data_IF_735344560566
#
_entry.id   IF_735344560566
#
_cell.length_a   1.000
_cell.length_b   1.000
_cell.length_c   1.000
_cell.angle_alpha   90.00
_cell.angle_beta   90.00
_cell.angle_gamma   90.00
#
_symmetry.space_group_name_H-M   'P 1'
#
loop_
_entity.id
_entity.type
_entity.pdbx_description
1 polymer ?
2 non-polymer ?
3 non-polymer ?
#
# COMPACT_ATOMS: atom_id res chain seq x y z
N UNK A 7 0.01 -28.20 18.01
CA UNK A 7 -1.28 -28.18 17.32
C UNK A 7 -2.42 -28.18 18.34
N UNK A 8 -2.14 -27.69 19.55
CA UNK A 8 -3.15 -27.72 20.61
C UNK A 8 -4.28 -26.74 20.33
N UNK A 9 -3.93 -25.51 19.93
CA UNK A 9 -4.92 -24.48 19.63
C UNK A 9 -5.46 -24.59 18.22
N UNK A 10 -5.32 -25.74 17.57
CA UNK A 10 -5.81 -25.96 16.22
C UNK A 10 -7.24 -26.49 16.18
N UNK A 11 -7.98 -26.35 17.28
CA UNK A 11 -9.36 -26.81 17.30
C UNK A 11 -10.34 -25.70 17.55
N UNK A 12 -9.85 -24.45 17.50
CA UNK A 12 -10.69 -23.31 17.81
C UNK A 12 -11.84 -23.17 16.82
N UNK A 13 -11.52 -23.21 15.52
CA UNK A 13 -12.56 -23.04 14.51
C UNK A 13 -13.45 -24.26 14.40
N UNK A 14 -12.90 -25.46 14.67
CA UNK A 14 -13.75 -26.65 14.75
C UNK A 14 -14.77 -26.51 15.87
N UNK A 15 -14.36 -25.89 16.99
CA UNK A 15 -15.29 -25.64 18.08
C UNK A 15 -16.34 -24.61 17.69
N UNK A 16 -15.90 -23.46 17.16
CA UNK A 16 -16.81 -22.37 16.79
C UNK A 16 -17.70 -22.72 15.60
N UNK A 17 -17.45 -23.85 14.94
CA UNK A 17 -18.23 -24.19 13.76
C UNK A 17 -17.95 -23.31 12.57
N UNK A 18 -16.69 -22.96 12.37
CA UNK A 18 -16.26 -22.08 11.28
C UNK A 18 -15.40 -22.89 10.32
N UNK A 19 -15.71 -22.91 9.03
CA UNK A 19 -14.96 -23.77 8.10
C UNK A 19 -13.56 -23.22 7.83
N UNK A 20 -12.75 -24.06 7.20
CA UNK A 20 -11.40 -23.70 6.84
C UNK A 20 -10.55 -24.90 6.50
N UNK A 21 -9.36 -24.66 5.95
CA UNK A 21 -8.46 -25.77 5.61
C UNK A 21 -7.86 -26.39 6.87
N UNK A 22 -7.76 -27.71 6.86
CA UNK A 22 -7.27 -28.45 8.02
C UNK A 22 -5.81 -28.12 8.28
N UNK A 23 -5.45 -27.62 9.47
CA UNK A 23 -4.06 -27.20 9.71
C UNK A 23 -3.19 -28.38 10.12
N UNK A 24 -1.99 -28.45 9.52
CA UNK A 24 -1.00 -29.41 9.97
C UNK A 24 -0.39 -28.94 11.29
N UNK A 25 0.11 -29.87 12.11
CA UNK A 25 0.70 -29.48 13.39
C UNK A 25 1.91 -28.56 13.26
N UNK A 26 2.01 -27.61 14.17
CA UNK A 26 3.03 -26.57 14.17
C UNK A 26 2.92 -25.60 12.99
N UNK A 27 2.92 -26.14 11.77
CA UNK A 27 2.87 -25.29 10.59
C UNK A 27 1.52 -24.62 10.41
N UNK A 28 0.44 -25.28 10.83
CA UNK A 28 -0.88 -24.74 10.59
C UNK A 28 -1.26 -24.90 9.13
N UNK A 29 -1.58 -23.79 8.46
CA UNK A 29 -1.93 -23.80 7.05
C UNK A 29 -0.95 -23.01 6.20
N UNK A 30 0.27 -22.80 6.70
CA UNK A 30 1.21 -21.93 6.00
C UNK A 30 1.73 -22.56 4.72
N UNK A 31 1.69 -23.89 4.60
CA UNK A 31 2.11 -24.53 3.36
C UNK A 31 1.23 -24.13 2.18
N UNK A 32 0.00 -23.70 2.45
CA UNK A 32 -0.90 -23.25 1.40
C UNK A 32 -0.49 -21.90 0.82
N UNK A 33 0.44 -21.18 1.46
CA UNK A 33 0.99 -19.94 0.91
C UNK A 33 1.93 -20.16 -0.27
N UNK A 34 2.07 -21.40 -0.76
CA UNK A 34 3.01 -21.67 -1.84
C UNK A 34 2.65 -20.96 -3.13
N UNK A 35 1.39 -20.56 -3.29
CA UNK A 35 0.95 -19.78 -4.44
C UNK A 35 0.76 -18.31 -4.10
N UNK A 36 1.14 -17.89 -2.91
CA UNK A 36 0.96 -16.52 -2.48
C UNK A 36 -0.30 -16.30 -1.66
N UNK A 37 -0.29 -15.22 -0.89
CA UNK A 37 -1.45 -14.86 -0.08
C UNK A 37 -2.69 -14.69 -0.96
N UNK A 38 -2.50 -14.13 -2.15
CA UNK A 38 -3.64 -13.77 -2.99
C UNK A 38 -4.39 -15.01 -3.48
N UNK A 39 -3.67 -15.95 -4.09
CA UNK A 39 -4.32 -17.16 -4.59
C UNK A 39 -4.92 -17.97 -3.45
N UNK A 40 -4.24 -17.98 -2.30
CA UNK A 40 -4.78 -18.69 -1.13
C UNK A 40 -6.08 -18.04 -0.65
N UNK A 41 -6.13 -16.71 -0.64
CA UNK A 41 -7.35 -16.02 -0.23
C UNK A 41 -8.45 -16.17 -1.26
N UNK A 42 -8.11 -16.10 -2.55
CA UNK A 42 -9.11 -16.27 -3.60
C UNK A 42 -9.69 -17.69 -3.58
N UNK A 43 -8.84 -18.70 -3.33
CA UNK A 43 -9.32 -20.07 -3.26
C UNK A 43 -10.24 -20.27 -2.06
N UNK A 44 -9.82 -19.79 -0.88
CA UNK A 44 -10.61 -19.99 0.32
C UNK A 44 -11.92 -19.21 0.27
N UNK A 45 -11.94 -18.04 -0.39
CA UNK A 45 -13.17 -17.30 -0.56
C UNK A 45 -14.20 -18.12 -1.34
N UNK A 46 -13.73 -18.98 -2.24
CA UNK A 46 -14.64 -19.83 -3.00
C UNK A 46 -14.97 -21.11 -2.23
N UNK A 47 -14.02 -21.63 -1.46
CA UNK A 47 -14.20 -22.93 -0.84
C UNK A 47 -15.17 -22.88 0.34
N UNK A 48 -15.14 -21.78 1.10
CA UNK A 48 -15.87 -21.73 2.37
C UNK A 48 -16.88 -20.61 2.47
N UNK A 49 -16.93 -19.68 1.51
CA UNK A 49 -18.00 -18.71 1.45
C UNK A 49 -17.65 -17.40 2.14
N UNK A 50 -18.56 -16.93 2.99
CA UNK A 50 -18.46 -15.58 3.54
C UNK A 50 -17.51 -15.47 4.72
N UNK A 51 -17.26 -16.57 5.44
CA UNK A 51 -16.44 -16.53 6.64
C UNK A 51 -15.71 -17.86 6.76
N UNK A 52 -14.40 -17.79 7.01
CA UNK A 52 -13.59 -18.98 7.22
C UNK A 52 -12.39 -18.61 8.08
N UNK A 53 -11.71 -19.64 8.58
CA UNK A 53 -10.56 -19.44 9.44
C UNK A 53 -9.44 -20.38 9.09
N UNK A 54 -8.21 -19.90 9.27
CA UNK A 54 -7.01 -20.70 9.07
C UNK A 54 -6.00 -20.32 10.14
N UNK A 55 -4.87 -21.02 10.14
CA UNK A 55 -3.86 -20.87 11.18
C UNK A 55 -2.52 -20.47 10.56
N UNK A 56 -1.99 -19.33 11.00
CA UNK A 56 -0.62 -18.93 10.67
C UNK A 56 0.30 -19.48 11.76
N UNK A 57 0.64 -20.76 11.60
CA UNK A 57 1.33 -21.49 12.65
C UNK A 57 0.36 -21.95 13.71
N UNK A 58 0.52 -21.46 14.92
CA UNK A 58 -0.46 -21.65 15.99
C UNK A 58 -1.43 -20.48 16.09
N UNK A 59 -1.30 -19.48 15.23
CA UNK A 59 -2.08 -18.25 15.33
C UNK A 59 -3.37 -18.39 14.52
N UNK A 60 -4.54 -18.34 15.15
CA UNK A 60 -5.79 -18.42 14.39
C UNK A 60 -6.09 -17.10 13.69
N UNK A 61 -6.45 -17.18 12.42
CA UNK A 61 -6.80 -16.01 11.61
C UNK A 61 -8.16 -16.26 10.99
N UNK A 62 -9.13 -15.41 11.32
CA UNK A 62 -10.49 -15.51 10.81
C UNK A 62 -10.66 -14.52 9.67
N UNK A 63 -11.06 -15.03 8.51
CA UNK A 63 -11.30 -14.20 7.33
C UNK A 63 -12.78 -13.88 7.22
N UNK A 64 -13.10 -12.61 7.04
CA UNK A 64 -14.47 -12.13 6.93
C UNK A 64 -14.63 -11.36 5.63
N UNK A 65 -15.80 -11.51 5.00
CA UNK A 65 -16.12 -10.78 3.79
C UNK A 65 -17.42 -9.99 3.87
N UNK A 66 -18.17 -10.10 4.95
CA UNK A 66 -19.44 -9.38 5.09
C UNK A 66 -19.16 -7.89 5.23
N UNK A 67 -19.65 -7.05 4.31
CA UNK A 67 -19.33 -5.61 4.39
C UNK A 67 -19.80 -4.96 5.69
N UNK A 68 -20.87 -5.47 6.30
CA UNK A 68 -21.27 -4.96 7.61
C UNK A 68 -20.26 -5.38 8.68
N UNK A 69 -19.83 -6.64 8.66
CA UNK A 69 -18.83 -7.09 9.62
C UNK A 69 -17.49 -6.41 9.39
N UNK A 70 -17.18 -6.05 8.15
CA UNK A 70 -15.97 -5.29 7.87
C UNK A 70 -16.09 -3.87 8.40
N UNK A 71 -17.26 -3.25 8.21
CA UNK A 71 -17.51 -1.93 8.78
C UNK A 71 -17.42 -1.95 10.30
N UNK A 72 -17.88 -3.04 10.92
CA UNK A 72 -17.82 -3.15 12.37
C UNK A 72 -16.38 -3.21 12.87
N UNK A 73 -15.56 -4.06 12.24
CA UNK A 73 -14.17 -4.23 12.70
C UNK A 73 -13.36 -2.97 12.46
N UNK A 74 -13.44 -2.40 11.26
CA UNK A 74 -12.55 -1.31 10.90
C UNK A 74 -13.01 0.03 11.43
N UNK A 75 -14.31 0.20 11.66
CA UNK A 75 -14.84 1.52 12.02
C UNK A 75 -15.53 1.47 13.38
N UNK A 76 -16.63 0.72 13.47
CA UNK A 76 -17.51 0.82 14.62
C UNK A 76 -16.82 0.37 15.90
N UNK A 77 -15.96 -0.64 15.82
CA UNK A 77 -15.30 -1.19 17.00
C UNK A 77 -13.79 -1.07 16.92
N UNK A 78 -13.29 -0.06 16.19
CA UNK A 78 -11.85 0.11 16.06
C UNK A 78 -11.21 0.49 17.38
N UNK A 79 -11.68 1.57 18.01
CA UNK A 79 -11.08 2.03 19.25
C UNK A 79 -11.31 1.05 20.39
N UNK A 80 -12.41 0.30 20.35
CA UNK A 80 -12.79 -0.54 21.48
C UNK A 80 -12.12 -1.92 21.44
N UNK A 81 -12.14 -2.59 20.29
CA UNK A 81 -11.77 -4.00 20.19
C UNK A 81 -10.66 -4.20 19.16
N UNK A 82 -10.82 -3.64 17.97
CA UNK A 82 -9.91 -3.88 16.85
C UNK A 82 -9.04 -2.65 16.64
N UNK A 83 -8.11 -2.44 17.57
CA UNK A 83 -7.28 -1.24 17.58
C UNK A 83 -5.93 -1.47 16.90
N UNK A 84 -5.34 -2.66 17.07
CA UNK A 84 -3.97 -2.91 16.65
C UNK A 84 -3.92 -3.99 15.58
N UNK A 85 -2.84 -3.98 14.81
CA UNK A 85 -2.58 -5.01 13.82
C UNK A 85 -1.83 -6.17 14.46
N UNK A 86 -1.48 -7.15 13.64
CA UNK A 86 -0.76 -8.32 14.14
C UNK A 86 0.60 -7.90 14.69
N UNK A 87 1.00 -8.40 15.85
CA UNK A 87 2.32 -8.05 16.40
C UNK A 87 3.44 -8.46 15.46
N UNK A 88 4.35 -7.53 15.20
CA UNK A 88 5.42 -7.71 14.24
C UNK A 88 6.75 -7.47 14.93
N UNK A 89 7.64 -8.47 14.87
CA UNK A 89 8.93 -8.37 15.49
C UNK A 89 9.94 -9.34 14.90
N UNK A 90 11.22 -9.14 15.20
CA UNK A 90 11.80 -8.13 16.09
C UNK A 90 11.86 -6.75 15.44
N UNK A 91 11.66 -5.68 16.20
CA UNK A 91 11.61 -4.31 15.68
C UNK A 91 12.65 -3.42 16.36
N UNK A 92 12.75 -3.51 17.68
CA UNK A 92 13.69 -2.67 18.43
C UNK A 92 13.06 -1.33 18.77
N UNK A 93 13.78 -0.25 18.48
CA UNK A 93 13.25 1.09 18.73
C UNK A 93 12.06 1.41 17.83
N UNK A 94 11.93 0.73 16.70
CA UNK A 94 10.84 0.97 15.76
C UNK A 94 9.48 0.54 16.30
N UNK A 95 9.40 0.00 17.52
CA UNK A 95 8.11 -0.29 18.12
C UNK A 95 7.29 0.97 18.32
N UNK A 96 7.95 2.12 18.46
CA UNK A 96 7.27 3.39 18.61
C UNK A 96 6.77 3.97 17.29
N UNK A 97 6.94 3.24 16.20
CA UNK A 97 6.40 3.69 14.92
C UNK A 97 4.88 3.62 14.92
N UNK A 98 4.26 4.56 14.22
CA UNK A 98 2.80 4.67 14.24
C UNK A 98 2.15 3.42 13.65
N UNK A 99 2.78 2.84 12.62
CA UNK A 99 2.22 1.64 12.00
C UNK A 99 2.35 0.43 12.90
N UNK A 100 3.27 0.44 13.86
CA UNK A 100 3.49 -0.70 14.73
C UNK A 100 3.01 -0.46 16.16
N UNK A 101 2.89 0.81 16.59
CA UNK A 101 2.45 1.09 17.95
C UNK A 101 1.03 0.62 18.17
N UNK A 102 0.64 0.54 19.45
CA UNK A 102 -0.62 -0.06 19.85
C UNK A 102 -1.35 0.83 20.85
N UNK A 103 -2.68 0.70 20.85
CA UNK A 103 -3.56 1.29 21.85
C UNK A 103 -3.33 2.79 22.05
N UNK A 104 -3.06 3.19 23.30
CA UNK A 104 -2.94 4.61 23.61
C UNK A 104 -1.72 5.23 22.92
N UNK A 105 -0.60 4.50 22.86
CA UNK A 105 0.58 5.03 22.21
C UNK A 105 0.31 5.34 20.74
N UNK A 106 -0.49 4.50 20.08
CA UNK A 106 -0.86 4.77 18.70
C UNK A 106 -1.80 5.97 18.61
N UNK A 107 -2.76 6.08 19.53
CA UNK A 107 -3.70 7.19 19.50
C UNK A 107 -2.97 8.52 19.66
N UNK A 108 -1.93 8.56 20.48
CA UNK A 108 -1.15 9.78 20.65
C UNK A 108 -0.33 10.09 19.40
N UNK A 109 0.21 9.04 18.76
CA UNK A 109 0.98 9.24 17.53
C UNK A 109 0.08 9.65 16.37
N UNK A 110 -1.12 9.08 16.30
CA UNK A 110 -2.03 9.40 15.19
C UNK A 110 -2.41 10.87 15.20
N UNK A 111 -2.80 11.39 16.36
CA UNK A 111 -3.17 12.80 16.46
C UNK A 111 -1.98 13.71 16.16
N UNK A 112 -0.78 13.29 16.58
CA UNK A 112 0.41 14.11 16.42
C UNK A 112 0.83 14.23 14.96
N UNK A 113 0.63 13.18 14.17
CA UNK A 113 1.07 13.15 12.78
C UNK A 113 -0.04 13.42 11.78
N UNK A 114 -1.28 13.56 12.24
CA UNK A 114 -2.40 13.77 11.32
C UNK A 114 -2.39 15.09 10.57
N UNK A 115 -1.99 16.24 11.15
CA UNK A 115 -2.00 17.49 10.38
C UNK A 115 -0.92 17.60 9.33
N UNK A 116 -0.21 16.51 9.06
CA UNK A 116 0.81 16.51 8.01
C UNK A 116 0.18 16.37 6.62
N UNK A 117 -0.95 15.67 6.51
CA UNK A 117 -1.60 15.40 5.23
C UNK A 117 -2.95 16.08 5.13
N UNK A 118 -3.07 17.31 5.62
CA UNK A 118 -4.28 18.07 5.42
C UNK A 118 -4.35 18.57 3.97
N UNK A 119 -5.52 19.09 3.60
CA UNK A 119 -5.70 19.62 2.25
C UNK A 119 -4.81 20.84 2.03
N UNK A 120 -4.44 21.55 3.10
CA UNK A 120 -3.57 22.69 2.99
C UNK A 120 -2.11 22.31 2.88
N UNK A 121 -1.66 21.39 3.74
CA UNK A 121 -0.27 20.94 3.68
C UNK A 121 0.02 20.20 2.38
N UNK A 122 -0.98 19.52 1.82
CA UNK A 122 -0.79 18.88 0.52
C UNK A 122 -0.67 19.91 -0.58
N UNK A 123 -1.44 20.99 -0.50
CA UNK A 123 -1.36 22.06 -1.50
C UNK A 123 -0.03 22.80 -1.43
N UNK A 124 0.63 22.80 -0.27
CA UNK A 124 1.96 23.39 -0.18
C UNK A 124 3.03 22.54 -0.85
N UNK A 125 2.76 21.25 -1.06
CA UNK A 125 3.73 20.34 -1.65
C UNK A 125 3.62 20.24 -3.16
N UNK A 126 2.54 20.73 -3.76
CA UNK A 126 2.41 20.69 -5.22
C UNK A 126 3.47 21.53 -5.91
N UNK A 127 3.77 22.76 -5.49
CA UNK A 127 4.89 23.49 -6.12
C UNK A 127 6.24 22.84 -5.88
N UNK A 128 6.37 22.02 -4.84
CA UNK A 128 7.64 21.35 -4.56
C UNK A 128 7.77 20.06 -5.37
N UNK A 129 6.68 19.29 -5.47
CA UNK A 129 6.71 18.04 -6.23
C UNK A 129 6.94 18.32 -7.71
N UNK A 130 6.47 19.46 -8.22
CA UNK A 130 6.58 19.78 -9.63
C UNK A 130 8.01 19.85 -10.13
N UNK A 131 9.00 19.89 -9.23
CA UNK A 131 10.40 19.91 -9.67
C UNK A 131 10.84 18.55 -10.18
N UNK A 132 10.74 17.52 -9.34
CA UNK A 132 11.26 16.20 -9.68
C UNK A 132 10.43 15.50 -10.74
N UNK A 133 9.25 16.02 -11.08
CA UNK A 133 8.55 15.55 -12.27
C UNK A 133 9.30 15.91 -13.54
N UNK A 134 10.00 17.04 -13.54
CA UNK A 134 10.82 17.41 -14.69
C UNK A 134 12.14 16.66 -14.71
N UNK A 135 12.69 16.33 -13.54
CA UNK A 135 13.83 15.41 -13.49
C UNK A 135 13.39 14.03 -13.98
N UNK A 136 12.15 13.65 -13.71
CA UNK A 136 11.62 12.37 -14.18
C UNK A 136 11.48 12.36 -15.69
N UNK A 137 11.02 13.46 -16.28
CA UNK A 137 10.87 13.52 -17.73
C UNK A 137 12.23 13.57 -18.42
N UNK A 138 13.14 14.40 -17.91
CA UNK A 138 14.46 14.52 -18.53
C UNK A 138 15.27 13.24 -18.37
N UNK A 139 15.13 12.53 -17.25
CA UNK A 139 15.78 11.23 -17.12
C UNK A 139 15.17 10.21 -18.07
N UNK A 140 13.90 10.40 -18.44
CA UNK A 140 13.27 9.51 -19.40
C UNK A 140 13.57 9.89 -20.83
N UNK A 141 13.71 11.20 -21.10
CA UNK A 141 14.00 11.65 -22.45
C UNK A 141 15.35 11.14 -22.96
N UNK A 142 16.27 10.83 -22.05
CA UNK A 142 17.55 10.24 -22.45
C UNK A 142 17.38 8.79 -22.87
N UNK A 143 16.66 8.00 -22.07
CA UNK A 143 16.39 6.62 -22.39
C UNK A 143 15.29 6.45 -23.43
N UNK A 144 14.71 7.54 -23.92
CA UNK A 144 13.73 7.50 -25.00
C UNK A 144 14.30 7.88 -26.35
N UNK A 145 15.16 8.92 -26.39
CA UNK A 145 15.84 9.27 -27.63
C UNK A 145 16.81 8.18 -28.06
N UNK A 146 17.23 7.31 -27.15
CA UNK A 146 17.93 6.08 -27.48
C UNK A 146 16.76 5.13 -27.37
N UNK A 147 16.57 4.29 -28.40
CA UNK A 147 15.50 3.32 -28.41
C UNK A 147 15.87 2.14 -27.53
N UNK A 148 15.90 2.36 -26.22
CA UNK A 148 16.33 1.36 -25.26
C UNK A 148 15.16 1.21 -24.30
N UNK A 149 14.59 0.01 -24.15
CA UNK A 149 13.48 -0.17 -23.21
C UNK A 149 13.88 0.24 -21.80
N UNK A 150 12.89 0.69 -21.03
CA UNK A 150 13.11 1.34 -19.74
C UNK A 150 12.50 0.48 -18.64
N UNK A 151 13.31 0.20 -17.61
CA UNK A 151 12.78 -0.34 -16.37
C UNK A 151 12.05 0.76 -15.62
N UNK A 152 10.74 0.60 -15.45
CA UNK A 152 9.93 1.69 -14.91
C UNK A 152 10.22 1.94 -13.44
N UNK A 153 10.32 0.87 -12.65
CA UNK A 153 10.50 1.03 -11.20
C UNK A 153 11.81 1.73 -10.85
N UNK A 154 12.81 1.67 -11.74
CA UNK A 154 14.05 2.40 -11.51
C UNK A 154 13.83 3.91 -11.65
N UNK A 155 13.31 4.34 -12.79
CA UNK A 155 13.10 5.77 -13.02
C UNK A 155 11.93 6.28 -12.17
N UNK A 156 10.98 5.41 -11.81
CA UNK A 156 9.92 5.80 -10.90
C UNK A 156 10.42 5.87 -9.47
N UNK A 157 11.14 4.84 -9.03
CA UNK A 157 11.71 4.85 -7.68
C UNK A 157 12.70 5.99 -7.49
N UNK A 158 13.46 6.31 -8.53
CA UNK A 158 14.33 7.48 -8.48
C UNK A 158 13.50 8.75 -8.27
N UNK A 159 12.34 8.83 -8.91
CA UNK A 159 11.43 9.95 -8.66
C UNK A 159 10.81 9.84 -7.28
N UNK A 160 10.30 8.66 -6.93
CA UNK A 160 9.62 8.49 -5.65
C UNK A 160 10.55 8.74 -4.47
N UNK A 161 11.85 8.43 -4.62
CA UNK A 161 12.80 8.74 -3.55
C UNK A 161 13.05 10.23 -3.46
N UNK A 162 13.11 10.92 -4.60
CA UNK A 162 13.28 12.37 -4.59
C UNK A 162 12.10 13.08 -3.91
N UNK A 163 10.90 12.50 -4.00
CA UNK A 163 9.72 13.16 -3.46
C UNK A 163 9.71 13.08 -1.94
N UNK A 164 9.94 11.87 -1.40
CA UNK A 164 9.75 11.67 0.03
C UNK A 164 10.81 12.38 0.85
N UNK A 165 12.03 12.51 0.31
CA UNK A 165 13.10 13.15 1.07
C UNK A 165 12.86 14.64 1.26
N UNK A 166 12.22 15.29 0.29
CA UNK A 166 11.98 16.73 0.36
C UNK A 166 10.60 17.07 0.92
N UNK A 167 9.58 16.26 0.62
CA UNK A 167 8.24 16.52 1.16
C UNK A 167 8.20 16.42 2.67
N UNK A 168 9.14 15.70 3.28
CA UNK A 168 9.18 15.54 4.73
C UNK A 168 10.35 16.24 5.40
N UNK A 169 11.48 16.36 4.71
CA UNK A 169 12.68 16.95 5.29
C UNK A 169 13.15 18.18 4.51
N UNK A 170 13.55 18.01 3.25
CA UNK A 170 13.99 19.13 2.45
C UNK A 170 15.28 18.88 1.70
N UNK A 171 15.75 17.64 1.70
CA UNK A 171 17.00 17.29 1.04
C UNK A 171 16.73 17.03 -0.44
N UNK A 172 17.51 17.68 -1.30
CA UNK A 172 17.33 17.61 -2.75
C UNK A 172 18.49 16.85 -3.37
N UNK A 173 18.17 15.75 -4.06
CA UNK A 173 19.16 14.90 -4.71
C UNK A 173 18.58 14.37 -6.01
N UNK A 174 19.34 14.45 -7.10
CA UNK A 174 18.98 13.80 -8.35
C UNK A 174 19.30 12.33 -8.14
N UNK A 175 18.27 11.48 -8.17
CA UNK A 175 18.46 10.07 -7.85
C UNK A 175 19.05 9.27 -9.00
N UNK A 176 20.09 9.81 -9.64
CA UNK A 176 20.97 9.04 -10.51
C UNK A 176 22.44 9.12 -10.13
N UNK A 177 22.79 9.89 -9.11
CA UNK A 177 24.11 9.87 -8.48
C UNK A 177 23.87 9.00 -7.25
N UNK A 178 24.74 9.11 -6.25
CA UNK A 178 24.67 8.25 -5.07
C UNK A 178 23.46 8.44 -4.16
N UNK A 179 22.49 7.53 -4.16
CA UNK A 179 21.32 7.70 -3.28
C UNK A 179 21.61 7.10 -1.92
N UNK A 180 21.79 7.96 -0.91
CA UNK A 180 21.99 7.50 0.46
C UNK A 180 20.72 6.98 1.12
N UNK A 181 20.18 5.86 0.61
CA UNK A 181 18.97 5.26 1.17
C UNK A 181 18.81 3.80 0.78
N UNK A 182 19.58 2.88 1.40
CA UNK A 182 19.37 1.45 1.15
C UNK A 182 18.39 0.84 2.14
N UNK A 183 17.78 -0.27 1.72
CA UNK A 183 16.76 -0.94 2.58
C UNK A 183 16.42 -2.30 1.97
N UNK A 198 11.35 -15.39 2.34
CA UNK A 198 12.72 -15.24 2.82
C UNK A 198 12.80 -15.60 4.31
N UNK A 199 13.34 -14.70 5.12
CA UNK A 199 13.39 -14.94 6.58
C UNK A 199 12.28 -14.15 7.26
N UNK A 200 11.72 -13.17 6.54
CA UNK A 200 10.63 -12.34 7.11
C UNK A 200 9.46 -13.27 7.49
N UNK A 201 9.50 -14.52 7.00
CA UNK A 201 8.49 -15.51 7.42
C UNK A 201 9.15 -16.26 8.58
N UNK A 202 8.69 -17.48 8.88
CA UNK A 202 9.13 -18.21 10.09
C UNK A 202 8.57 -17.59 11.37
N UNK A 203 8.64 -16.28 11.50
CA UNK A 203 7.97 -15.56 12.62
C UNK A 203 6.60 -16.19 12.89
N UNK A 204 5.83 -16.43 11.83
CA UNK A 204 4.50 -17.07 11.98
C UNK A 204 4.68 -18.35 12.80
N UNK A 205 5.52 -19.26 12.33
CA UNK A 205 5.70 -20.58 13.00
C UNK A 205 6.78 -20.46 14.08
N UNK A 206 7.29 -19.25 14.30
CA UNK A 206 8.30 -19.05 15.37
C UNK A 206 8.14 -17.65 15.95
N UNK A 207 6.95 -17.30 16.50
CA UNK A 207 6.77 -15.99 17.10
C UNK A 207 7.42 -16.06 18.47
N UNK A 208 7.37 -17.24 19.10
CA UNK A 208 8.08 -17.41 20.39
C UNK A 208 9.48 -16.84 20.21
N UNK A 209 9.98 -16.92 18.98
CA UNK A 209 11.32 -16.43 18.75
C UNK A 209 11.40 -14.93 18.60
N UNK A 210 10.26 -14.25 18.49
CA UNK A 210 10.26 -12.80 18.35
C UNK A 210 10.80 -12.17 19.63
N UNK A 211 10.26 -12.47 20.81
CA UNK A 211 10.84 -11.87 22.03
C UNK A 211 12.30 -12.21 22.23
N UNK A 212 12.74 -13.37 21.75
CA UNK A 212 14.14 -13.78 21.75
C UNK A 212 15.07 -12.80 21.06
N UNK A 213 14.78 -12.52 19.78
CA UNK A 213 15.49 -11.50 19.03
C UNK A 213 15.22 -10.09 19.54
N UNK A 214 14.22 -9.92 20.40
CA UNK A 214 13.96 -8.63 21.04
C UNK A 214 15.07 -8.09 21.94
N UNK A 215 16.15 -8.84 22.13
CA UNK A 215 17.16 -8.56 23.16
C UNK A 215 18.56 -8.54 22.57
N UNK A 216 18.79 -9.34 21.53
CA UNK A 216 20.08 -9.33 20.84
C UNK A 216 20.09 -8.21 19.79
N UNK A 217 19.23 -7.21 19.94
CA UNK A 217 19.24 -5.98 19.15
C UNK A 217 19.25 -6.23 17.64
N UNK A 218 18.81 -7.40 17.20
CA UNK A 218 18.58 -7.64 15.78
C UNK A 218 17.32 -6.89 15.37
N UNK A 219 17.50 -5.66 14.91
CA UNK A 219 16.38 -4.77 14.59
C UNK A 219 16.34 -4.44 13.11
N UNK A 226 20.69 -1.48 10.60
CA UNK A 226 21.86 -0.63 10.51
C UNK A 226 21.63 0.70 11.23
N UNK A 227 22.72 1.34 11.65
CA UNK A 227 22.63 2.63 12.32
C UNK A 227 22.69 3.80 11.35
N UNK A 228 22.66 3.52 10.03
CA UNK A 228 22.70 4.51 8.96
C UNK A 228 22.00 5.85 8.99
N UNK A 229 20.67 5.83 9.08
CA UNK A 229 19.87 6.99 9.48
C UNK A 229 19.53 6.97 10.96
N UNK A 230 19.70 5.83 11.64
CA UNK A 230 19.58 5.77 13.08
C UNK A 230 20.47 6.78 13.78
N UNK A 231 21.55 7.20 13.13
CA UNK A 231 22.35 8.34 13.57
C UNK A 231 22.36 9.48 12.57
N UNK A 232 22.21 9.20 11.28
CA UNK A 232 22.17 10.26 10.27
C UNK A 232 20.87 11.05 10.37
N UNK A 233 19.73 10.36 10.25
CA UNK A 233 18.44 11.04 10.43
C UNK A 233 18.30 11.51 11.86
N UNK A 234 18.83 10.75 12.82
CA UNK A 234 18.92 11.24 14.19
C UNK A 234 19.68 12.56 14.26
N UNK A 235 20.64 12.73 13.34
CA UNK A 235 21.38 14.01 13.27
C UNK A 235 20.61 14.94 12.34
N UNK A 236 19.28 15.00 12.49
CA UNK A 236 18.47 16.00 11.73
C UNK A 236 18.52 17.34 12.47
N UNK A 237 19.73 17.77 12.84
CA UNK A 237 19.90 19.04 13.61
C UNK A 237 18.97 20.13 13.06
N UNK A 238 18.87 20.27 11.73
CA UNK A 238 18.07 21.38 11.17
C UNK A 238 18.29 22.63 12.04
N UNK A 239 19.54 22.89 12.42
CA UNK A 239 19.86 24.05 13.29
C UNK A 239 21.29 24.52 13.00
N UNK A 250 7.17 21.81 7.30
CA UNK A 250 7.33 20.44 6.84
C UNK A 250 6.99 19.45 7.96
N UNK A 251 6.97 18.16 7.60
CA UNK A 251 6.70 17.13 8.61
C UNK A 251 7.76 17.14 9.70
N UNK A 252 9.01 17.43 9.35
CA UNK A 252 10.05 17.61 10.35
C UNK A 252 9.80 18.86 11.18
N UNK A 253 9.22 19.90 10.58
CA UNK A 253 8.93 21.13 11.31
C UNK A 253 7.82 20.91 12.33
N UNK A 254 6.66 20.41 11.86
CA UNK A 254 5.47 20.27 12.71
C UNK A 254 5.68 19.31 13.88
N UNK A 255 6.80 18.61 13.94
CA UNK A 255 7.05 17.65 15.01
C UNK A 255 7.66 18.33 16.24
N UNK A 256 8.81 19.00 16.07
CA UNK A 256 9.38 19.74 17.18
C UNK A 256 8.50 20.91 17.58
N UNK A 257 7.68 21.42 16.65
CA UNK A 257 6.70 22.44 17.02
C UNK A 257 5.64 21.90 17.96
N UNK A 268 0.27 14.46 23.88
CA UNK A 268 1.40 14.88 24.76
C UNK A 268 2.55 15.39 23.90
N UNK A 269 3.74 14.82 24.05
CA UNK A 269 4.91 15.36 23.32
C UNK A 269 5.41 14.35 22.29
N UNK A 270 6.65 14.53 21.82
CA UNK A 270 7.24 13.59 20.84
C UNK A 270 8.76 13.64 20.95
N UNK A 271 9.40 12.47 21.02
CA UNK A 271 10.88 12.41 21.20
C UNK A 271 11.57 12.67 19.86
N UNK A 272 12.88 12.93 19.91
CA UNK A 272 13.65 13.11 18.65
C UNK A 272 13.88 11.73 18.03
N UNK A 273 13.89 10.68 18.86
CA UNK A 273 13.98 9.32 18.26
C UNK A 273 12.57 8.98 17.78
N UNK A 274 11.56 9.29 18.59
CA UNK A 274 10.18 9.09 18.13
C UNK A 274 10.10 9.77 16.78
N UNK A 275 11.01 10.72 16.54
CA UNK A 275 11.05 11.40 15.26
C UNK A 275 11.70 10.53 14.19
N UNK A 276 12.73 9.78 14.57
CA UNK A 276 13.44 8.95 13.59
C UNK A 276 12.54 7.82 13.11
N UNK A 277 11.88 7.13 14.03
CA UNK A 277 11.06 5.98 13.66
C UNK A 277 9.94 6.37 12.71
N UNK A 278 9.27 7.50 12.98
CA UNK A 278 8.20 7.94 12.10
C UNK A 278 8.74 8.34 10.73
N UNK A 279 9.89 9.03 10.70
CA UNK A 279 10.50 9.38 9.43
C UNK A 279 10.78 8.14 8.59
N UNK A 280 11.26 7.07 9.22
CA UNK A 280 11.54 5.82 8.49
C UNK A 280 10.25 5.25 7.93
N UNK A 281 9.16 5.31 8.70
CA UNK A 281 7.87 4.81 8.22
C UNK A 281 7.43 5.60 6.99
N UNK A 282 7.46 6.93 7.09
CA UNK A 282 7.06 7.77 5.96
C UNK A 282 8.01 7.60 4.79
N UNK A 283 9.26 7.21 5.05
CA UNK A 283 10.21 6.92 3.97
C UNK A 283 9.87 5.60 3.29
N UNK A 284 9.48 4.59 4.09
CA UNK A 284 9.11 3.28 3.54
C UNK A 284 8.03 3.41 2.47
N UNK A 285 6.90 4.02 2.83
CA UNK A 285 5.74 4.03 1.94
C UNK A 285 5.99 4.86 0.69
N UNK A 286 6.41 6.11 0.87
CA UNK A 286 6.49 7.03 -0.26
C UNK A 286 7.43 6.61 -1.36
N UNK A 287 8.29 5.62 -1.11
CA UNK A 287 9.17 5.12 -2.15
C UNK A 287 8.60 3.87 -2.80
N UNK A 288 8.52 2.78 -2.04
CA UNK A 288 8.20 1.48 -2.64
C UNK A 288 6.77 1.44 -3.14
N UNK A 289 5.82 1.96 -2.34
CA UNK A 289 4.43 1.93 -2.76
C UNK A 289 4.18 2.83 -3.96
N UNK A 290 4.78 4.02 -3.96
CA UNK A 290 4.55 4.97 -5.05
C UNK A 290 5.10 4.43 -6.37
N UNK A 291 6.30 3.83 -6.33
CA UNK A 291 6.91 3.34 -7.57
C UNK A 291 6.18 2.10 -8.08
N UNK A 292 5.84 1.17 -7.19
CA UNK A 292 5.23 -0.08 -7.63
C UNK A 292 3.88 0.14 -8.27
N UNK A 293 3.07 1.04 -7.73
CA UNK A 293 1.77 1.33 -8.32
C UNK A 293 1.93 2.03 -9.66
N UNK A 294 2.87 2.98 -9.74
CA UNK A 294 3.12 3.66 -11.01
C UNK A 294 3.57 2.68 -12.09
N UNK A 295 4.31 1.64 -11.70
CA UNK A 295 4.65 0.59 -12.66
C UNK A 295 3.43 -0.23 -13.04
N UNK A 296 2.54 -0.49 -12.07
CA UNK A 296 1.31 -1.21 -12.36
C UNK A 296 0.43 -0.42 -13.33
N UNK A 297 0.41 0.91 -13.20
CA UNK A 297 -0.43 1.73 -14.05
C UNK A 297 0.09 1.73 -15.48
N UNK A 298 1.41 1.88 -15.65
CA UNK A 298 1.96 1.98 -17.01
C UNK A 298 1.87 0.66 -17.75
N UNK A 299 1.91 -0.47 -17.04
CA UNK A 299 1.67 -1.76 -17.68
C UNK A 299 0.25 -1.82 -18.24
N UNK A 300 -0.73 -1.43 -17.43
CA UNK A 300 -2.12 -1.47 -17.88
C UNK A 300 -2.38 -0.41 -18.96
N UNK A 301 -1.71 0.73 -18.89
CA UNK A 301 -1.85 1.73 -19.95
C UNK A 301 -1.18 1.27 -21.24
N UNK A 302 -0.17 0.40 -21.14
CA UNK A 302 0.50 -0.10 -22.32
C UNK A 302 -0.26 -1.23 -22.98
N UNK A 303 -0.82 -2.15 -22.18
CA UNK A 303 -1.60 -3.25 -22.71
C UNK A 303 -3.03 -2.85 -23.06
N UNK A 304 -3.43 -1.63 -22.72
CA UNK A 304 -4.75 -1.09 -23.10
C UNK A 304 -4.52 0.29 -23.70
N UNK A 305 -4.12 0.36 -24.96
CA UNK A 305 -3.79 1.66 -25.57
C UNK A 305 -4.97 2.61 -25.68
N UNK A 306 -6.20 2.10 -25.71
CA UNK A 306 -7.36 2.97 -25.82
C UNK A 306 -7.53 3.82 -24.56
N UNK A 307 -7.31 3.22 -23.38
CA UNK A 307 -7.41 3.97 -22.14
C UNK A 307 -6.27 4.97 -22.02
N UNK A 308 -5.08 4.60 -22.52
CA UNK A 308 -3.93 5.50 -22.43
C UNK A 308 -4.14 6.77 -23.24
N UNK A 309 -4.77 6.65 -24.41
CA UNK A 309 -5.02 7.82 -25.24
C UNK A 309 -6.14 8.69 -24.65
N UNK A 310 -7.23 8.04 -24.22
CA UNK A 310 -8.33 8.78 -23.60
C UNK A 310 -7.87 9.53 -22.36
N UNK A 311 -6.87 9.01 -21.66
CA UNK A 311 -6.30 9.72 -20.53
C UNK A 311 -5.42 10.88 -20.98
N UNK A 312 -4.63 10.68 -22.03
CA UNK A 312 -3.80 11.77 -22.56
C UNK A 312 -4.65 12.90 -23.11
N UNK A 313 -5.84 12.59 -23.64
CA UNK A 313 -6.71 13.63 -24.16
C UNK A 313 -7.26 14.51 -23.05
N UNK A 314 -7.56 13.92 -21.89
CA UNK A 314 -8.06 14.70 -20.77
C UNK A 314 -6.96 15.57 -20.17
N UNK A 315 -5.73 15.07 -20.13
CA UNK A 315 -4.63 15.81 -19.55
C UNK A 315 -4.33 17.07 -20.36
N UNK A 316 -4.35 16.95 -21.69
CA UNK A 316 -4.14 18.12 -22.55
C UNK A 316 -5.32 19.09 -22.47
N UNK A 317 -6.50 18.61 -22.07
CA UNK A 317 -7.66 19.49 -21.97
C UNK A 317 -7.58 20.37 -20.72
N UNK A 318 -7.50 19.74 -19.54
CA UNK A 318 -7.39 20.49 -18.30
C UNK A 318 -6.11 21.32 -18.28
N UNK A 319 -5.04 20.80 -18.88
CA UNK A 319 -3.73 21.47 -18.91
C UNK A 319 -3.35 21.71 -20.37
N UNK A 320 -3.87 22.76 -20.99
CA UNK A 320 -3.48 23.05 -22.38
C UNK A 320 -2.06 23.59 -22.46
N UNK A 321 -1.45 23.41 -23.64
CA UNK A 321 -0.05 23.79 -23.87
C UNK A 321 0.89 23.13 -22.87
N UNK A 322 0.56 21.89 -22.49
CA UNK A 322 1.30 21.14 -21.47
C UNK A 322 1.43 21.96 -20.20
N UNK A 323 0.30 22.47 -19.71
CA UNK A 323 0.31 23.35 -18.55
C UNK A 323 0.80 22.60 -17.31
N UNK A 324 1.48 23.29 -16.40
CA UNK A 324 1.97 22.64 -15.19
C UNK A 324 0.83 22.19 -14.31
N UNK A 325 0.84 20.94 -13.84
CA UNK A 325 -0.25 20.46 -12.99
C UNK A 325 -0.23 21.14 -11.63
N UNK A 326 -1.39 21.63 -11.22
CA UNK A 326 -1.57 22.27 -9.92
C UNK A 326 -2.45 21.39 -9.03
N UNK A 327 -2.60 21.82 -7.77
CA UNK A 327 -3.39 21.04 -6.82
C UNK A 327 -4.82 20.87 -7.29
N UNK A 328 -5.43 21.94 -7.82
CA UNK A 328 -6.84 21.90 -8.18
C UNK A 328 -7.07 21.30 -9.56
N UNK A 329 -6.11 21.44 -10.48
CA UNK A 329 -6.27 20.84 -11.80
C UNK A 329 -6.13 19.32 -11.75
N UNK A 330 -5.36 18.80 -10.80
CA UNK A 330 -5.24 17.35 -10.65
C UNK A 330 -6.56 16.76 -10.17
N UNK A 331 -7.22 17.43 -9.22
CA UNK A 331 -8.49 16.92 -8.70
C UNK A 331 -9.62 17.01 -9.71
N UNK A 332 -9.52 17.90 -10.70
CA UNK A 332 -10.56 18.02 -11.71
C UNK A 332 -10.56 16.82 -12.65
N UNK A 333 -9.40 16.22 -12.89
CA UNK A 333 -9.29 15.10 -13.82
C UNK A 333 -9.94 13.86 -13.22
N UNK A 334 -11.11 13.47 -13.75
CA UNK A 334 -11.83 12.33 -13.22
C UNK A 334 -11.31 11.02 -13.81
N UNK A 335 -11.02 11.01 -15.12
CA UNK A 335 -10.54 9.78 -15.75
C UNK A 335 -9.18 9.36 -15.21
N UNK A 336 -8.34 10.32 -14.82
CA UNK A 336 -7.10 9.98 -14.15
C UNK A 336 -7.37 9.33 -12.80
N UNK A 337 -8.41 9.79 -12.09
CA UNK A 337 -8.80 9.15 -10.84
C UNK A 337 -9.34 7.75 -11.09
N UNK A 338 -10.08 7.57 -12.18
CA UNK A 338 -10.66 6.26 -12.48
C UNK A 338 -9.57 5.24 -12.82
N UNK A 339 -8.55 5.67 -13.57
CA UNK A 339 -7.45 4.76 -13.90
C UNK A 339 -6.69 4.35 -12.66
N UNK A 340 -6.40 5.32 -11.78
CA UNK A 340 -5.68 5.00 -10.54
C UNK A 340 -6.51 4.08 -9.65
N UNK A 341 -7.82 4.34 -9.58
CA UNK A 341 -8.69 3.51 -8.75
C UNK A 341 -8.79 2.09 -9.30
N UNK A 342 -8.90 1.95 -10.63
CA UNK A 342 -9.05 0.62 -11.21
C UNK A 342 -7.76 -0.19 -11.09
N UNK A 343 -6.61 0.45 -11.27
CA UNK A 343 -5.33 -0.25 -11.08
C UNK A 343 -5.19 -0.72 -9.63
N UNK A 344 -5.59 0.12 -8.67
CA UNK A 344 -5.50 -0.27 -7.26
C UNK A 344 -6.52 -1.35 -6.89
N UNK A 345 -7.58 -1.51 -7.69
CA UNK A 345 -8.44 -2.67 -7.49
C UNK A 345 -7.74 -3.95 -7.92
N UNK A 346 -7.14 -3.95 -9.10
CA UNK A 346 -6.44 -5.13 -9.58
C UNK A 346 -5.18 -5.40 -8.77
N UNK A 347 -4.58 -4.36 -8.18
CA UNK A 347 -3.32 -4.51 -7.45
C UNK A 347 -3.39 -3.72 -6.14
N UNK A 348 -4.14 -4.22 -5.16
CA UNK A 348 -4.05 -3.63 -3.81
C UNK A 348 -2.76 -4.06 -3.13
N UNK A 349 -1.74 -3.19 -3.17
CA UNK A 349 -0.39 -3.54 -2.77
C UNK A 349 -0.30 -4.07 -1.34
N UNK A 350 -1.35 -3.91 -0.54
CA UNK A 350 -1.38 -4.49 0.80
C UNK A 350 -2.00 -5.89 0.82
N UNK A 351 -2.87 -6.19 -0.15
CA UNK A 351 -3.49 -7.50 -0.31
C UNK A 351 -4.47 -7.77 0.83
N UNK A 352 -4.05 -7.55 2.07
CA UNK A 352 -4.83 -7.93 3.24
C UNK A 352 -4.86 -6.78 4.23
N UNK A 353 -5.96 -6.71 4.98
CA UNK A 353 -6.10 -5.85 6.14
C UNK A 353 -6.26 -6.72 7.37
N UNK A 354 -5.68 -6.30 8.50
CA UNK A 354 -5.68 -7.13 9.69
C UNK A 354 -5.91 -6.28 10.94
N UNK A 355 -6.63 -6.87 11.90
CA UNK A 355 -6.85 -6.28 13.22
C UNK A 355 -6.80 -7.41 14.24
N UNK A 356 -6.26 -7.11 15.42
CA UNK A 356 -6.20 -8.07 16.52
C UNK A 356 -7.39 -7.85 17.44
N UNK A 357 -8.18 -8.90 17.64
CA UNK A 357 -9.34 -8.86 18.53
C UNK A 357 -8.87 -8.94 19.97
N UNK A 358 -8.90 -7.80 20.68
CA UNK A 358 -8.30 -7.70 22.00
C UNK A 358 -9.16 -8.30 23.11
N UNK A 359 -10.43 -8.61 22.84
CA UNK A 359 -11.28 -9.21 23.85
C UNK A 359 -12.49 -9.84 23.18
N UNK A 360 -13.15 -10.73 23.91
CA UNK A 360 -14.31 -11.44 23.37
C UNK A 360 -15.38 -10.47 22.90
N UNK A 361 -15.89 -10.70 21.69
CA UNK A 361 -16.92 -9.85 21.10
C UNK A 361 -17.85 -10.72 20.28
N UNK A 362 -19.01 -10.14 19.96
CA UNK A 362 -20.05 -10.78 19.13
C UNK A 362 -20.48 -9.74 18.11
N UNK A 363 -19.82 -9.73 16.94
CA UNK A 363 -20.05 -8.72 15.91
C UNK A 363 -20.96 -9.31 14.84
N UNK A 364 -22.00 -8.56 14.49
CA UNK A 364 -22.95 -8.93 13.44
C UNK A 364 -23.44 -10.38 13.58
N UNK A 365 -23.59 -10.81 14.83
CA UNK A 365 -24.13 -12.13 15.12
C UNK A 365 -23.14 -13.27 15.05
N UNK A 366 -21.86 -13.00 15.31
CA UNK A 366 -20.83 -14.04 15.28
C UNK A 366 -19.87 -13.81 16.44
N UNK A 367 -19.74 -14.83 17.29
CA UNK A 367 -18.79 -14.74 18.40
C UNK A 367 -17.37 -14.88 17.89
N UNK A 368 -16.50 -13.97 18.33
CA UNK A 368 -15.09 -13.97 17.94
C UNK A 368 -14.25 -13.92 19.21
N UNK A 369 -13.39 -14.91 19.45
CA UNK A 369 -12.68 -14.97 20.73
C UNK A 369 -11.46 -14.05 20.76
N UNK A 370 -11.00 -13.78 21.97
CA UNK A 370 -9.87 -12.89 22.19
C UNK A 370 -8.60 -13.48 21.59
N UNK A 371 -7.75 -12.60 21.04
CA UNK A 371 -6.49 -13.00 20.46
C UNK A 371 -6.55 -13.39 19.00
N UNK A 372 -7.74 -13.64 18.45
CA UNK A 372 -7.87 -14.02 17.06
C UNK A 372 -7.61 -12.81 16.17
N UNK A 373 -6.84 -13.03 15.10
CA UNK A 373 -6.59 -12.02 14.09
C UNK A 373 -7.73 -12.04 13.09
N UNK A 374 -8.39 -10.89 12.92
CA UNK A 374 -9.45 -10.73 11.93
C UNK A 374 -8.82 -10.15 10.67
N UNK A 375 -9.07 -10.81 9.53
CA UNK A 375 -8.43 -10.46 8.28
C UNK A 375 -9.49 -10.15 7.22
N UNK A 376 -9.22 -9.13 6.40
CA UNK A 376 -10.08 -8.75 5.30
C UNK A 376 -9.31 -8.98 4.00
N UNK A 377 -9.63 -10.01 3.23
CA UNK A 377 -8.88 -10.28 2.00
C UNK A 377 -9.13 -9.24 0.92
N UNK A 378 -8.38 -8.14 0.95
CA UNK A 378 -8.61 -7.05 0.00
C UNK A 378 -8.45 -7.51 -1.44
N UNK A 379 -7.40 -8.29 -1.71
CA UNK A 379 -7.17 -8.76 -3.08
C UNK A 379 -8.32 -9.63 -3.56
N UNK A 380 -8.77 -10.57 -2.72
CA UNK A 380 -9.83 -11.48 -3.13
C UNK A 380 -11.14 -10.73 -3.35
N UNK A 381 -11.46 -9.78 -2.46
CA UNK A 381 -12.68 -9.01 -2.62
C UNK A 381 -12.64 -8.10 -3.85
N UNK A 382 -11.45 -7.58 -4.18
CA UNK A 382 -11.31 -6.77 -5.38
C UNK A 382 -11.48 -7.58 -6.66
N UNK A 383 -11.35 -8.90 -6.58
CA UNK A 383 -11.53 -9.79 -7.73
C UNK A 383 -12.77 -10.66 -7.58
N UNK A 384 -13.58 -10.44 -6.56
CA UNK A 384 -14.77 -11.24 -6.32
C UNK A 384 -15.76 -11.05 -7.46
N UNK A 385 -16.11 -12.11 -8.21
CA UNK A 385 -17.10 -11.95 -9.29
C UNK A 385 -18.49 -11.60 -8.79
N UNK A 386 -18.79 -11.87 -7.51
CA UNK A 386 -20.06 -11.46 -6.92
C UNK A 386 -20.21 -9.95 -6.72
N UNK A 387 -19.25 -9.15 -7.19
CA UNK A 387 -19.25 -7.71 -6.99
C UNK A 387 -18.78 -7.01 -8.26
N UNK A 388 -17.91 -7.67 -9.03
CA UNK A 388 -17.27 -7.08 -10.19
C UNK A 388 -17.53 -7.93 -11.41
N UNK A 389 -18.02 -7.29 -12.48
CA UNK A 389 -18.24 -7.96 -13.75
C UNK A 389 -16.91 -8.06 -14.51
N UNK A 390 -16.56 -9.28 -14.90
CA UNK A 390 -15.26 -9.56 -15.53
C UNK A 390 -14.13 -8.98 -14.68
N UNK A 391 -13.94 -9.50 -13.46
CA UNK A 391 -13.03 -8.82 -12.52
C UNK A 391 -11.57 -8.83 -12.95
N UNK A 392 -11.15 -9.84 -13.71
CA UNK A 392 -9.75 -9.88 -14.17
C UNK A 392 -9.45 -8.85 -15.24
N UNK A 393 -10.48 -8.23 -15.83
CA UNK A 393 -10.28 -7.31 -16.95
C UNK A 393 -10.11 -5.88 -16.43
N UNK A 394 -9.11 -5.19 -16.95
CA UNK A 394 -8.88 -3.79 -16.62
C UNK A 394 -9.96 -2.94 -17.28
N UNK A 395 -10.84 -2.36 -16.47
CA UNK A 395 -11.98 -1.58 -16.96
C UNK A 395 -12.19 -0.38 -16.06
N UNK A 396 -11.56 0.77 -16.38
CA UNK A 396 -11.71 1.96 -15.54
C UNK A 396 -13.13 2.51 -15.48
N UNK A 397 -14.02 2.08 -16.38
CA UNK A 397 -15.39 2.57 -16.37
C UNK A 397 -16.20 2.07 -15.18
N UNK A 398 -15.64 1.18 -14.36
CA UNK A 398 -16.30 0.82 -13.11
C UNK A 398 -16.40 2.01 -12.18
N UNK A 399 -15.42 2.92 -12.24
CA UNK A 399 -15.33 4.05 -11.33
C UNK A 399 -15.84 5.35 -11.95
N UNK A 400 -16.59 5.27 -13.04
CA UNK A 400 -17.26 6.45 -13.57
C UNK A 400 -18.37 6.87 -12.62
N UNK A 401 -18.65 8.18 -12.58
CA UNK A 401 -19.70 8.68 -11.69
C UNK A 401 -21.06 8.12 -12.05
N UNK A 402 -21.22 7.57 -13.25
CA UNK A 402 -22.42 6.81 -13.57
C UNK A 402 -22.42 5.45 -12.90
N UNK A 403 -21.24 4.90 -12.60
CA UNK A 403 -21.12 3.56 -12.04
C UNK A 403 -20.34 3.51 -10.74
N UNK A 404 -19.77 4.63 -10.27
CA UNK A 404 -19.04 4.60 -9.00
C UNK A 404 -19.96 4.40 -7.79
N UNK A 405 -21.29 4.48 -7.99
CA UNK A 405 -22.25 4.27 -6.90
C UNK A 405 -22.55 2.81 -6.63
N UNK A 406 -22.28 1.92 -7.59
CA UNK A 406 -22.51 0.48 -7.44
C UNK A 406 -21.30 -0.21 -6.82
N UNK A 407 -20.52 0.52 -6.01
CA UNK A 407 -19.28 0.00 -5.45
C UNK A 407 -19.32 0.17 -3.94
N UNK A 408 -19.22 -0.94 -3.21
CA UNK A 408 -19.28 -0.90 -1.75
C UNK A 408 -17.92 -0.49 -1.19
N UNK A 409 -17.85 0.54 -0.34
CA UNK A 409 -16.56 1.01 0.16
C UNK A 409 -15.91 0.08 1.18
N UNK A 410 -16.58 -0.98 1.59
CA UNK A 410 -15.97 -2.01 2.43
C UNK A 410 -15.61 -3.25 1.64
N UNK A 411 -15.82 -3.22 0.33
CA UNK A 411 -15.28 -4.24 -0.57
C UNK A 411 -14.05 -3.73 -1.31
N UNK A 412 -14.10 -2.49 -1.78
CA UNK A 412 -12.96 -1.83 -2.41
C UNK A 412 -12.25 -1.00 -1.34
N UNK A 413 -11.21 -1.57 -0.75
CA UNK A 413 -10.45 -0.92 0.33
C UNK A 413 -8.96 -0.97 0.01
N UNK A 414 -8.51 -0.16 -0.96
CA UNK A 414 -7.07 -0.12 -1.24
C UNK A 414 -6.26 0.62 -0.18
N UNK A 415 -6.90 1.46 0.63
CA UNK A 415 -6.22 2.22 1.67
C UNK A 415 -6.75 1.89 3.07
N UNK A 416 -7.37 0.73 3.24
CA UNK A 416 -8.00 0.39 4.49
C UNK A 416 -9.27 1.19 4.71
N UNK A 417 -9.66 1.29 5.98
CA UNK A 417 -10.84 2.06 6.36
C UNK A 417 -10.83 2.24 7.87
N UNK A 418 -11.59 3.24 8.32
CA UNK A 418 -11.72 3.51 9.74
C UNK A 418 -10.63 4.43 10.26
N UNK A 419 -10.52 4.53 11.59
CA UNK A 419 -9.51 5.43 12.18
C UNK A 419 -8.09 5.07 11.81
N UNK A 420 -7.79 3.78 11.58
CA UNK A 420 -6.44 3.34 11.26
C UNK A 420 -6.27 3.07 9.78
N UNK A 421 -6.86 3.92 8.92
CA UNK A 421 -6.67 3.80 7.49
C UNK A 421 -5.28 4.30 7.10
N UNK A 422 -4.98 4.29 5.82
CA UNK A 422 -3.71 4.80 5.32
C UNK A 422 -3.66 6.31 5.51
N UNK A 423 -2.86 6.75 6.50
CA UNK A 423 -2.77 8.17 6.81
C UNK A 423 -2.16 8.97 5.65
N UNK A 424 -1.39 8.31 4.79
CA UNK A 424 -0.79 9.02 3.66
C UNK A 424 -1.51 8.77 2.36
N UNK A 425 -2.83 8.53 2.44
CA UNK A 425 -3.62 8.26 1.25
C UNK A 425 -3.67 9.46 0.31
N UNK A 426 -4.12 10.60 0.84
CA UNK A 426 -4.29 11.79 -0.01
C UNK A 426 -2.95 12.24 -0.59
N UNK A 427 -1.87 12.11 0.18
CA UNK A 427 -0.55 12.44 -0.35
C UNK A 427 -0.13 11.46 -1.45
N UNK A 428 -0.39 10.17 -1.24
CA UNK A 428 0.02 9.17 -2.22
C UNK A 428 -0.71 9.34 -3.55
N UNK A 429 -2.03 9.49 -3.50
CA UNK A 429 -2.80 9.70 -4.72
C UNK A 429 -2.33 10.94 -5.45
N UNK A 430 -2.11 12.04 -4.72
CA UNK A 430 -1.64 13.26 -5.35
C UNK A 430 -0.23 13.09 -5.91
N UNK A 431 0.63 12.37 -5.19
CA UNK A 431 2.00 12.16 -5.66
C UNK A 431 2.01 11.36 -6.96
N UNK A 432 1.24 10.28 -7.02
CA UNK A 432 1.21 9.46 -8.22
C UNK A 432 0.53 10.19 -9.38
N UNK A 433 -0.56 10.92 -9.10
CA UNK A 433 -1.26 11.63 -10.16
C UNK A 433 -0.40 12.75 -10.73
N UNK A 434 0.31 13.48 -9.87
CA UNK A 434 1.23 14.51 -10.35
C UNK A 434 2.33 13.92 -11.22
N UNK A 435 2.66 12.63 -11.01
CA UNK A 435 3.68 11.98 -11.82
C UNK A 435 3.11 11.49 -13.14
N UNK A 436 1.90 10.93 -13.13
CA UNK A 436 1.30 10.42 -14.36
C UNK A 436 1.03 11.55 -15.34
N UNK A 437 0.63 12.72 -14.86
CA UNK A 437 0.29 13.83 -15.74
C UNK A 437 1.52 14.29 -16.51
N UNK A 438 2.63 14.54 -15.80
CA UNK A 438 3.81 15.08 -16.45
C UNK A 438 4.48 14.05 -17.36
N UNK A 439 4.31 12.76 -17.07
CA UNK A 439 4.91 11.72 -17.90
C UNK A 439 4.08 11.49 -19.16
N UNK A 440 2.76 11.32 -19.00
CA UNK A 440 1.90 11.11 -20.15
C UNK A 440 1.77 12.36 -21.01
N UNK A 441 2.05 13.54 -20.47
CA UNK A 441 2.07 14.76 -21.26
C UNK A 441 3.20 14.76 -22.28
N UNK A 442 4.24 13.94 -22.07
CA UNK A 442 5.41 13.92 -22.94
C UNK A 442 5.63 12.60 -23.66
N UNK A 443 5.27 11.47 -23.06
CA UNK A 443 5.63 10.17 -23.60
C UNK A 443 4.39 9.28 -23.76
N UNK A 444 4.48 8.37 -24.73
CA UNK A 444 3.53 7.29 -24.89
C UNK A 444 4.26 5.96 -24.71
N UNK A 445 3.54 4.95 -24.24
CA UNK A 445 4.13 3.69 -23.83
C UNK A 445 3.53 2.54 -24.61
N UNK A 446 4.39 1.66 -25.12
CA UNK A 446 4.01 0.52 -25.92
C UNK A 446 4.65 -0.76 -25.37
N UNK A 447 4.01 -1.91 -25.56
CA UNK A 447 4.63 -3.16 -25.10
C UNK A 447 5.88 -3.49 -25.90
N UNK A 448 6.85 -4.08 -25.20
CA UNK A 448 8.12 -4.46 -25.79
C UNK A 448 8.19 -5.97 -25.99
N UNK A 449 9.30 -6.42 -26.56
CA UNK A 449 9.51 -7.85 -26.78
C UNK A 449 9.66 -8.60 -25.46
N UNK A 450 10.32 -7.99 -24.49
CA UNK A 450 10.57 -8.61 -23.18
C UNK A 450 9.53 -8.21 -22.14
N UNK A 451 8.46 -7.53 -22.54
CA UNK A 451 7.41 -7.17 -21.58
C UNK A 451 6.59 -8.40 -21.22
N UNK A 452 6.42 -8.63 -19.92
CA UNK A 452 5.70 -9.80 -19.42
C UNK A 452 4.22 -9.62 -19.68
N UNK A 453 3.70 -10.30 -20.69
CA UNK A 453 2.28 -10.23 -21.05
C UNK A 453 1.73 -11.65 -21.11
N UNK A 454 0.81 -12.03 -20.21
CA UNK A 454 0.23 -11.24 -19.13
C UNK A 454 1.20 -11.08 -17.95
N UNK A 455 0.92 -10.15 -17.04
CA UNK A 455 1.81 -9.90 -15.92
C UNK A 455 1.53 -10.89 -14.80
N UNK A 456 2.51 -11.72 -14.48
CA UNK A 456 2.41 -12.55 -13.28
C UNK A 456 2.63 -11.70 -12.05
N UNK A 457 1.83 -11.95 -11.02
CA UNK A 457 2.10 -11.35 -9.72
C UNK A 457 3.18 -12.16 -9.00
N UNK A 458 3.87 -11.49 -8.08
CA UNK A 458 4.89 -12.17 -7.30
C UNK A 458 4.25 -13.24 -6.43
N UNK A 459 4.51 -14.52 -6.76
CA UNK A 459 4.00 -15.62 -5.96
C UNK A 459 4.57 -15.65 -4.55
N UNK A 460 5.48 -14.73 -4.22
CA UNK A 460 6.10 -14.69 -2.91
C UNK A 460 5.21 -13.75 -2.12
N UNK A 461 5.83 -12.94 -1.26
CA UNK A 461 5.19 -12.28 -0.13
C UNK A 461 4.48 -10.98 -0.44
N UNK A 462 5.22 -9.99 -0.94
CA UNK A 462 4.67 -8.67 -1.22
C UNK A 462 4.17 -8.59 -2.66
N UNK A 463 3.20 -7.70 -2.89
CA UNK A 463 2.50 -7.61 -4.17
C UNK A 463 3.35 -6.80 -5.14
N UNK A 464 4.13 -7.53 -5.94
CA UNK A 464 4.94 -6.97 -7.01
C UNK A 464 4.82 -7.89 -8.21
N UNK A 465 5.25 -7.45 -9.39
CA UNK A 465 5.34 -8.37 -10.53
C UNK A 465 6.54 -9.30 -10.40
N UNK A 466 6.40 -10.48 -11.00
CA UNK A 466 7.52 -11.41 -11.08
C UNK A 466 8.68 -10.77 -11.85
N UNK A 467 8.49 -10.59 -13.14
CA UNK A 467 9.47 -9.84 -13.92
C UNK A 467 9.19 -8.34 -13.84
N UNK A 468 10.23 -7.52 -13.74
CA UNK A 468 10.02 -6.06 -13.72
C UNK A 468 9.34 -5.58 -14.99
N UNK A 469 8.68 -4.43 -14.89
CA UNK A 469 7.90 -3.88 -15.98
C UNK A 469 8.84 -3.07 -16.87
N UNK A 470 9.09 -3.57 -18.08
CA UNK A 470 9.90 -2.88 -19.07
C UNK A 470 9.01 -2.56 -20.27
N UNK A 471 8.98 -1.28 -20.65
CA UNK A 471 8.16 -0.80 -21.75
C UNK A 471 8.99 0.08 -22.66
N UNK A 472 8.54 0.20 -23.91
CA UNK A 472 9.16 1.10 -24.86
C UNK A 472 8.56 2.49 -24.69
N UNK A 473 9.42 3.50 -24.67
CA UNK A 473 9.01 4.88 -24.43
C UNK A 473 9.24 5.67 -25.71
N UNK A 474 8.19 6.36 -26.18
CA UNK A 474 8.25 7.19 -27.36
C UNK A 474 7.90 8.62 -26.99
N UNK A 475 8.50 9.58 -27.70
CA UNK A 475 8.36 10.99 -27.38
C UNK A 475 7.31 11.64 -28.29
N UNK A 476 6.36 12.32 -27.67
CA UNK A 476 5.31 13.02 -28.42
C UNK A 476 5.83 14.35 -28.95
X LIG B 1 -1.43 2.18 6.35
X LIG B 1 -2.10 1.41 1.60
X LIG B 1 0.98 5.02 0.59
X LIG B 1 1.55 5.89 5.33
X LIG B 1 -1.88 1.65 5.16
X LIG B 1 -2.81 0.54 5.01
X LIG B 1 -2.99 0.34 3.70
X LIG B 1 -2.19 1.30 2.98
X LIG B 1 -3.89 -0.73 3.06
X LIG B 1 -3.47 -0.26 6.15
X LIG B 1 -4.88 0.26 6.40
X LIG B 1 -5.57 -0.66 7.37
X LIG B 1 -6.76 -0.39 7.71
X LIG B 1 -4.96 -1.67 7.81
X LIG B 1 -1.35 2.34 0.91
X LIG B 1 -1.34 2.52 -0.53
X LIG B 1 -0.48 3.52 -0.81
X LIG B 1 0.07 3.99 0.44
X LIG B 1 -2.20 1.66 -1.49
X LIG B 1 -0.08 4.13 -2.18
X LIG B 1 -0.52 3.71 -3.37
X LIG B 1 1.36 5.61 1.77
X LIG B 1 2.15 6.81 1.91
X LIG B 1 2.33 7.06 3.21
X LIG B 1 1.64 6.02 3.96
X LIG B 1 2.71 7.66 0.74
X LIG B 1 3.13 8.27 3.75
X LIG B 1 3.38 8.47 5.05
X LIG B 1 0.84 4.92 6.02
X LIG B 1 0.87 4.70 7.45
X LIG B 1 0.05 3.69 7.73
X LIG B 1 -0.54 3.21 6.49
X LIG B 1 1.70 5.49 8.49
X LIG B 1 -0.23 3.11 9.14
X LIG B 1 -1.54 3.71 9.63
X LIG B 1 -1.69 3.52 11.12
X LIG B 1 -2.33 4.38 11.77
X LIG B 1 -1.16 2.50 11.65
X LIG B 1 -1.52 2.08 3.91
X LIG B 1 -0.48 3.26 1.47
X LIG B 1 1.07 5.15 3.04
X LIG B 1 -0.03 3.99 5.47
X LIG B 1 -0.21 3.59 3.47
X LIG C 1 4.82 1.77 4.80
X LIG C 1 4.80 1.45 6.31
X LIG C 1 3.98 0.19 6.68
X LIG C 1 5.53 -0.69 8.53
X LIG C 1 6.42 -1.78 9.14
X LIG C 1 6.06 -4.56 8.08
X LIG C 1 5.16 -4.30 6.86
X LIG C 1 6.08 -3.48 4.72
X LIG C 1 7.72 -1.95 8.32
X LIG C 1 8.91 -2.08 9.29
X LIG C 1 10.15 -1.24 11.20
X LIG C 1 11.04 -2.30 11.09
X LIG C 1 10.86 -3.26 10.08
X LIG C 1 9.79 -3.15 9.19
X LIG C 1 9.08 -1.12 10.30
X LIG C 1 3.82 -5.07 6.95
X LIG C 1 2.81 -4.42 5.98
X LIG C 1 2.84 -4.81 4.64
X LIG C 1 1.90 -3.43 6.40
X LIG C 1 1.02 -2.86 5.48
X LIG C 1 1.06 -3.27 4.14
X LIG C 1 1.96 -4.24 3.72
X LIG C 1 6.75 -3.53 3.35
X LIG C 1 3.51 1.44 4.05
X LIG C 1 3.48 0.31 3.23
X LIG C 1 2.28 0.02 2.55
X LIG C 1 1.18 0.86 2.73
X LIG C 1 2.38 2.24 4.19
X LIG C 1 8.04 -3.06 3.22
X LIG C 1 8.01 -3.49 0.92
X LIG C 1 6.69 -3.96 1.00
X LIG C 1 6.04 -3.97 2.24
X LIG C 1 1.84 -3.00 7.74
X LIG C 1 0.92 -2.02 8.14
X LIG C 1 0.05 -1.45 7.20
X LIG C 1 0.10 -1.88 5.87
X LIG C 1 4.83 -0.88 7.24
X LIG C 1 5.83 -4.63 5.59
X LIG C 1 1.25 1.94 3.52
X LIG C 1 8.63 -3.06 2.03
X LIG C 1 5.43 0.34 9.13
X LIG C 1 5.73 -2.41 5.11
X LIG C 1 5.49 -3.35 9.32
#
# INVERSE_FOLDING_TARGET
>A
MAYLYGTHSHGLFKKLGIPGPTPLPFLGNILSYHKGFCMFDMECHKKYGKVWGFYDGQQPVLAITDPDMIKTVLVKECYSVFTNRRPFGPVGFMKSAISIAEDEEWKRLRSLLSPTFTSGKLKEMVPIIAQYGDVLVRNLRREAETGKPVTLKDVFGAYSMDVITSTSFGVNIDSLNNPQDPFVENTKKLLRFDFLDPFFLSITVFPFLIPILEVLNICVFPREVTNFLRKSVKRMKESRLEDTQKHRVDFLQLMIDSQNSKETESHKALSDLELVAQSIIFIFAGYETTSSVLSFIMYELATHPDVQQKLQEEIDAVLPNKAPPTYDTVLQMEYLDMVVNETLRLFPIAMRLERVCKKDVEINGMFIPKGVVVMIPSYALHRDPKYWTEPEKFLPERFSKKNKDNIDPYIYTPFGSGPRNCIGMRFALMNMKLALIRVLQNFSFKPCKETQIPLKLSLGGLLQPEKPVVLKVESRDGTVSGAHHHH
>B hetero
1 HEM CHA CHB CHC CHD C1A C2A C3A C4A CMA CAA CBA CGA O1A O2A C1B C2B C3B C4B CMB CAB CBB C1C C2C C3C C4C CMC CAC CBC C1D C2D C3D C4D CMD CAD CBD CGD O1D O2D NA NB NC ND FE
>C hetero
1 A1A4K C01 C02 C03 C05 C06 C08 C09 C11 C13 C14 C15 C16 C17 C18 C19 C20 C21 C22 C23 C24 C25 C26 C28 C29 C30 C31 C32 C34 C35 C37 C38 C39 C40 C41 C42 C43 N04 N10 N33 N36 O12 O27 S07
#
